data_IF_853252974540
#
_entry.id   IF_853252974540
#
_cell.length_a   1.000
_cell.length_b   1.000
_cell.length_c   1.000
_cell.angle_alpha   90.00
_cell.angle_beta   90.00
_cell.angle_gamma   90.00
#
_symmetry.space_group_name_H-M   'P 1'
#
loop_
_entity.id
_entity.type
_entity.pdbx_description
1 polymer ?
#
# COMPACT_ATOMS: atom_id res chain seq x y z
N UNK A 1 -8.19 18.83 -3.51
CA UNK A 1 -6.92 18.30 -4.30
C UNK A 1 -7.00 16.91 -5.09
N UNK A 2 -6.47 16.12 -5.63
CA UNK A 2 -6.66 14.77 -5.83
C UNK A 2 -6.41 14.00 -4.91
N UNK A 3 -6.80 12.77 -4.32
CA UNK A 3 -6.92 12.19 -3.18
C UNK A 3 -6.81 10.55 -3.41
N UNK A 4 -5.79 10.06 -2.46
CA UNK A 4 -5.09 8.71 -2.15
C UNK A 4 -5.85 8.35 -0.79
N UNK A 5 -6.13 7.04 -1.23
CA UNK A 5 -6.70 6.13 0.70
C UNK A 5 -5.33 5.45 0.38
N UNK A 6 -4.96 5.15 1.80
CA UNK A 6 -3.94 4.25 2.37
C UNK A 6 -4.65 3.34 3.37
N UNK A 7 -4.49 2.04 3.36
CA UNK A 7 -4.95 0.89 4.13
C UNK A 7 -4.23 0.19 4.61
N UNK A 8 -3.90 -0.48 5.83
CA UNK A 8 -2.92 -1.06 6.66
C UNK A 8 -3.59 -2.27 6.73
N UNK A 9 -2.98 -3.42 6.46
CA UNK A 9 -3.74 -5.03 6.91
C UNK A 9 -3.04 -4.98 8.96
N UNK A 10 -2.40 -5.24 8.48
CA UNK A 10 -2.19 -5.39 10.69
C UNK A 10 -3.20 -5.66 11.22
N UNK A 11 -3.55 -6.45 11.89
CA UNK A 11 -4.42 -6.98 13.16
C UNK A 11 -5.49 -7.10 12.60
N UNK A 12 -5.71 -6.62 10.83
CA UNK A 12 -7.56 -6.59 10.15
C UNK A 12 -8.09 -8.11 9.43
N UNK A 13 -9.20 -8.33 9.33
CA UNK A 13 -9.37 -9.31 8.62
C UNK A 13 -10.06 -8.82 7.03
N UNK A 14 -9.71 -9.91 6.18
CA UNK A 14 -9.23 -9.92 4.67
C UNK A 14 -10.79 -8.78 4.64
N UNK A 15 -12.30 -9.21 5.14
CA UNK A 15 -13.58 -9.04 5.20
C UNK A 15 -13.52 -7.49 5.60
N UNK A 16 -13.06 -7.12 7.03
CA UNK A 16 -12.82 -5.62 7.31
C UNK A 16 -11.77 -4.66 6.44
N UNK A 17 -11.29 -4.87 5.66
CA UNK A 17 -10.46 -4.51 4.61
C UNK A 17 -11.14 -4.14 3.41
N UNK A 18 -11.82 -5.48 2.97
CA UNK A 18 -12.74 -5.19 1.67
C UNK A 18 -13.62 -4.38 1.81
N UNK A 19 -14.79 -4.41 2.92
CA UNK A 19 -15.64 -3.10 3.88
C UNK A 19 -15.09 -2.23 3.95
N UNK A 20 -13.90 -1.82 4.62
CA UNK A 20 -13.18 -0.44 4.46
C UNK A 20 -13.38 0.42 3.23
N UNK A 21 -12.73 -0.28 2.10
CA UNK A 21 -12.50 -0.09 0.92
C UNK A 21 -13.49 0.19 -0.05
N UNK A 22 -14.73 -0.77 -0.26
CA UNK A 22 -16.20 -0.42 -0.66
C UNK A 22 -16.73 0.74 0.16
N UNK A 23 -16.82 0.67 1.47
CA UNK A 23 -17.05 2.34 2.35
C UNK A 23 -16.68 3.37 1.55
N UNK A 24 -15.18 3.36 1.38
CA UNK A 24 -14.57 4.86 0.90
C UNK A 24 -14.59 4.60 -0.65
N UNK A 25 -15.49 3.85 -1.38
CA UNK A 25 -15.64 3.64 -2.75
C UNK A 25 -14.24 3.50 -3.86
N UNK A 26 -13.01 2.84 -2.94
CA UNK A 26 -12.39 2.59 -3.94
C UNK A 26 -12.31 1.38 -4.67
N UNK A 27 -12.08 2.08 -6.19
CA UNK A 27 -12.01 1.10 -7.47
C UNK A 27 -10.38 0.50 -7.52
N UNK A 28 -9.62 1.09 -7.14
CA UNK A 28 -8.64 -0.21 -7.09
C UNK A 28 -7.19 0.08 -5.89
N UNK A 29 -7.01 -1.12 -5.82
CA UNK A 29 -6.06 -1.56 -4.70
C UNK A 29 -4.83 -1.82 -4.67
N UNK A 30 -3.84 -0.77 -4.82
CA UNK A 30 -2.35 -0.40 -5.29
C UNK A 30 -1.70 -1.30 -4.15
N UNK A 31 -1.22 -2.85 -4.15
CA UNK A 31 -0.57 -3.36 -3.27
C UNK A 31 0.86 -2.97 -3.66
N UNK A 32 1.50 -2.49 -2.64
CA UNK A 32 2.77 -1.94 -2.44
C UNK A 32 3.67 -2.45 -2.09
N UNK A 33 3.63 -3.78 -1.58
CA UNK A 33 4.44 -4.64 -1.03
C UNK A 33 5.63 -5.40 -1.91
N UNK A 34 6.54 -5.45 -1.44
CA UNK A 34 7.97 -5.81 -2.58
C UNK A 34 7.09 -7.68 -2.54
N UNK A 35 7.23 -7.93 -1.40
CA UNK A 35 6.82 -9.27 -1.17
C UNK A 35 5.26 -9.65 -1.15
N UNK A 36 4.35 -9.94 -1.84
CA UNK A 36 3.05 -9.95 -1.61
C UNK A 36 2.49 -11.13 -1.14
N UNK A 37 3.53 -11.86 0.13
CA UNK A 37 3.23 -12.98 0.91
C UNK A 37 3.01 -11.99 2.36
N UNK A 38 1.82 -13.51 2.47
CA UNK A 38 1.17 -13.13 4.38
C UNK A 38 0.88 -14.38 4.87
N UNK A 39 1.00 -14.60 5.80
CA UNK A 39 0.38 -15.41 6.95
C UNK A 39 -0.50 -15.70 6.90
N UNK A 40 -1.10 -14.22 7.05
CA UNK A 40 -2.45 -13.79 7.70
C UNK A 40 -3.87 -14.27 6.45
N UNK A 41 -4.72 -14.75 7.01
CA UNK A 41 -5.67 -15.63 5.91
C UNK A 41 -6.11 -14.20 5.20
N UNK A 42 -6.01 -14.68 3.76
CA UNK A 42 -7.10 -14.07 2.90
C UNK A 42 -6.12 -12.62 2.33
N UNK A 43 -5.22 -12.66 2.15
CA UNK A 43 -3.60 -11.63 2.73
C UNK A 43 -2.81 -11.99 1.56
N UNK A 44 -2.28 -13.30 1.15
CA UNK A 44 -1.49 -13.77 -0.02
C UNK A 44 -1.82 -12.97 -1.38
N UNK A 45 -0.82 -13.03 -2.30
CA UNK A 45 -0.78 -12.13 -3.26
C UNK A 45 -2.62 -12.57 -4.24
N UNK A 46 -2.80 -13.72 -4.43
CA UNK A 46 -3.66 -14.71 -5.01
C UNK A 46 -5.19 -14.21 -4.32
N UNK A 47 -5.10 -14.62 -2.89
CA UNK A 47 -6.17 -14.61 -2.23
C UNK A 47 -6.90 -13.22 -2.10
N UNK A 48 -5.97 -12.04 -2.39
CA UNK A 48 -6.16 -11.03 -1.94
C UNK A 48 -6.78 -10.38 -3.34
N UNK A 49 -6.28 -10.80 -4.54
CA UNK A 49 -6.61 -10.48 -5.61
C UNK A 49 -8.13 -10.74 -5.80
N UNK A 50 -8.52 -12.16 -5.50
CA UNK A 50 -9.66 -12.94 -5.06
C UNK A 50 -10.48 -11.90 -4.63
N UNK A 51 -10.37 -11.69 -3.85
CA UNK A 51 -11.10 -11.30 -2.76
C UNK A 51 -11.65 -9.46 -2.87
N UNK A 52 -10.43 -8.86 -3.48
CA UNK A 52 -10.60 -7.59 -4.23
C UNK A 52 -11.63 -7.27 -5.18
N UNK A 53 -11.38 -8.52 -6.65
CA UNK A 53 -12.12 -8.72 -7.56
C UNK A 53 -13.98 -9.24 -7.23
N UNK A 54 -13.82 -9.85 -6.15
CA UNK A 54 -15.35 -10.45 -5.55
C UNK A 54 -15.90 -8.87 -4.85
N UNK A 55 -15.29 -8.11 -4.06
CA UNK A 55 -15.62 -6.81 -3.71
C UNK A 55 -15.57 -5.50 -4.92
N UNK A 56 -15.67 -6.19 -6.25
CA UNK A 56 -15.73 -4.97 -7.09
C UNK A 56 -15.08 -3.74 -7.34
N UNK A 57 -13.58 -4.78 -6.70
CA UNK A 57 -12.14 -3.70 -6.61
C UNK A 57 -10.94 -4.61 -7.61
N UNK A 58 -10.67 -3.42 -8.33
CA UNK A 58 -9.34 -4.01 -9.12
C UNK A 58 -8.42 -4.03 -7.96
N UNK A 59 -7.47 -5.31 -8.34
CA UNK A 59 -5.88 -5.72 -7.52
C UNK A 59 -5.01 -5.41 -8.83
N UNK A 60 -3.97 -4.71 -8.24
CA UNK A 60 -2.63 -3.98 -8.85
C UNK A 60 -1.82 -4.12 -8.17
N UNK A 61 -0.44 -5.11 -8.19
CA UNK A 61 0.35 -5.24 -7.93
C UNK A 61 2.10 -4.17 -7.92
N UNK A 62 2.31 -3.28 -7.39
CA UNK A 62 3.58 -2.31 -7.76
C UNK A 62 4.43 -3.15 -6.92
N UNK A 63 5.61 -3.85 -7.68
CA UNK A 63 6.27 -4.75 -6.80
C UNK A 63 7.78 -3.72 -6.85
N UNK A 64 7.76 -2.96 -7.81
CA UNK A 64 8.83 -1.91 -7.78
C UNK A 64 8.83 -0.84 -7.13
N UNK A 65 7.57 -0.20 -6.58
CA UNK A 65 7.59 0.57 -5.38
C UNK A 65 7.57 -0.25 -4.09
N UNK A 66 8.15 -1.13 -3.67
CA UNK A 66 8.12 -2.34 -2.33
C UNK A 66 9.23 -1.74 -1.54
N UNK A 67 9.31 -1.96 -0.79
CA UNK A 67 10.06 -1.98 0.80
C UNK A 67 11.22 -2.69 0.14
N UNK A 68 12.67 -2.70 0.12
CA UNK A 68 13.94 -3.62 0.16
C UNK A 68 13.92 -4.41 0.87
N UNK A 69 14.44 -5.74 1.11
CA UNK A 69 14.87 -6.77 2.48
C UNK A 69 14.92 -6.22 3.58
N UNK A 70 16.14 -5.41 3.43
CA UNK A 70 17.14 -4.28 4.15
C UNK A 70 16.42 -3.22 5.16
N UNK A 71 15.55 -2.81 3.63
CA UNK A 71 14.32 -1.28 4.52
C UNK A 71 13.38 -2.29 5.51
N UNK A 72 12.86 -3.40 5.06
CA UNK A 72 12.11 -4.12 5.92
C UNK A 72 13.22 -4.38 7.16
N UNK A 73 14.20 -4.89 7.20
CA UNK A 73 14.70 -5.53 8.27
C UNK A 73 14.86 -4.28 9.07
N UNK A 74 15.00 -2.60 8.56
CA UNK A 74 15.12 -1.56 9.27
C UNK A 74 13.99 -1.55 10.14
N UNK A 75 13.15 -1.42 9.06
CA UNK A 75 11.54 -0.95 9.50
C UNK A 75 11.27 -1.61 10.94
N UNK A 76 11.28 -3.46 10.84
CA UNK A 76 11.17 -4.14 12.08
C UNK A 76 11.86 -4.21 13.49
N UNK A 77 12.90 -3.29 13.48
CA UNK A 77 13.55 -2.66 14.56
C UNK A 77 13.28 -0.99 14.46
N UNK A 78 12.56 -0.39 13.75
CA UNK A 78 12.08 0.62 14.49
C UNK A 78 13.61 1.40 13.91
N UNK A 79 14.06 1.44 12.89
CA UNK A 79 14.97 2.05 12.33
C UNK A 79 14.50 2.89 11.28
N UNK A 80 14.23 4.30 11.32
CA UNK A 80 13.23 4.58 10.90
C UNK A 80 14.13 5.24 9.69
N UNK A 81 15.72 6.14 9.92
CA UNK A 81 16.75 6.73 9.75
C UNK A 81 17.27 5.69 8.83
N UNK A 82 17.52 4.16 9.07
CA UNK A 82 18.01 3.43 7.69
C UNK A 82 16.81 2.66 6.76
N UNK A 83 15.82 3.21 7.11
CA UNK A 83 14.53 2.52 6.31
C UNK A 83 14.23 3.65 5.53
N UNK A 84 14.50 4.83 5.71
CA UNK A 84 14.04 5.91 4.78
C UNK A 84 15.03 6.08 3.74
N UNK A 85 16.29 6.43 4.23
CA UNK A 85 17.72 5.94 3.10
C UNK A 85 17.51 5.13 2.33
N UNK A 86 16.82 3.59 2.64
CA UNK A 86 17.75 2.61 1.84
C UNK A 86 15.74 2.60 0.92
N UNK A 87 14.73 3.16 1.21
CA UNK A 87 13.57 2.92 0.56
C UNK A 87 13.98 4.09 -1.06
N UNK A 88 14.43 5.51 -0.17
CA UNK A 88 14.57 6.62 -1.12
C UNK A 88 15.60 6.28 -2.25
N UNK A 89 16.71 5.52 -1.87
CA UNK A 89 17.02 5.14 -3.12
C UNK A 89 16.63 3.97 -3.87
N UNK A 90 15.72 3.03 -3.55
CA UNK A 90 14.86 2.08 -4.24
C UNK A 90 14.00 2.85 -4.94
N UNK A 91 13.26 3.97 -4.69
CA UNK A 91 12.26 4.38 -5.28
C UNK A 91 13.00 5.52 -6.97
N UNK A 92 14.38 5.78 -6.71
CA UNK A 92 14.99 6.26 -7.45
C UNK A 92 15.37 5.26 -8.72
N UNK A 93 15.24 3.94 -8.66
CA UNK A 93 15.63 3.15 -9.56
C UNK A 93 14.72 3.26 -10.85
N UNK A 94 14.74 3.41 -12.24
CA UNK A 94 14.00 3.49 -13.18
C UNK A 94 12.86 3.07 -13.24
N UNK A 95 12.68 1.59 -12.82
CA UNK A 95 11.31 0.68 -12.72
C UNK A 95 11.12 0.55 -11.75
N UNK A 96 11.40 1.98 -10.87
CA UNK A 96 10.13 2.66 -9.34
C UNK A 96 9.62 3.77 -10.16
N UNK A 97 10.38 4.37 -10.57
CA UNK A 97 9.92 6.13 -11.40
C UNK A 97 8.99 5.80 -12.48
N UNK A 98 9.17 4.49 -13.61
CA UNK A 98 7.85 4.32 -13.81
C UNK A 98 6.79 3.59 -13.39
N UNK A 99 7.06 3.25 -12.15
CA UNK A 99 5.68 2.32 -11.58
C UNK A 99 5.17 3.32 -10.99
N UNK A 100 5.80 4.60 -10.26
CA UNK A 100 5.60 5.78 -9.77
C UNK A 100 4.75 6.70 -10.43
N UNK A 101 4.70 7.03 -11.93
CA UNK A 101 4.06 7.73 -12.99
C UNK A 101 2.86 6.88 -12.81
N UNK A 102 2.76 5.28 -12.86
CA UNK A 102 1.53 4.99 -13.57
C UNK A 102 0.87 4.73 -12.43
N UNK A 103 1.56 4.64 -11.16
CA UNK A 103 -0.10 4.62 -9.94
C UNK A 103 0.27 6.46 -9.69
N UNK A 104 0.37 7.43 -9.73
CA UNK A 104 0.10 8.57 -10.33
C UNK A 104 -0.83 8.66 -11.29
N UNK A 105 -0.82 8.37 -12.49
CA UNK A 105 -1.71 8.44 -13.83
C UNK A 105 -3.65 7.80 -13.27
N UNK A 106 -3.20 6.32 -12.47
CA UNK A 106 -4.12 6.14 -11.90
C UNK A 106 -4.89 6.52 -10.89
N UNK A 107 -4.41 7.40 -10.35
CA UNK A 107 -4.76 7.84 -8.58
C UNK A 107 -5.46 9.23 -9.42
N UNK A 108 -5.12 9.72 -10.50
CA UNK A 108 -6.24 10.48 -11.49
C UNK A 108 -7.25 10.49 -11.62
N UNK A 109 -7.11 9.21 -12.65
CA UNK A 109 -8.73 8.90 -13.19
C UNK A 109 -9.61 7.86 -12.27
N UNK A 110 -9.07 7.58 -10.84
CA UNK A 110 -9.67 6.48 -10.34
C UNK A 110 -9.36 7.08 -8.54
N UNK A 111 -10.41 6.17 -8.04
CA UNK A 111 -10.17 6.34 -6.51
C UNK A 111 -9.04 4.90 -5.73
N UNK A 112 -7.94 4.97 -5.87
CA UNK A 112 -6.68 4.41 -5.70
C UNK A 112 -6.45 3.84 -3.87
N UNK A 113 -6.71 3.57 -3.31
CA UNK A 113 -5.91 2.43 -1.47
C UNK A 113 -4.62 2.04 -1.85
N UNK A 114 -3.56 2.77 -1.28
CA UNK A 114 -1.92 1.65 -1.00
C UNK A 114 -2.12 1.00 0.16
N UNK A 115 -1.68 -0.09 -0.39
CA UNK A 115 -2.16 -0.90 0.97
C UNK A 115 -0.55 -1.54 1.24
N UNK A 116 -0.29 -1.62 2.34
CA UNK A 116 1.18 -1.47 3.15
C UNK A 116 0.45 -2.85 3.92
N UNK A 117 1.63 -3.61 4.72
CA UNK A 117 1.11 -4.66 5.75
C UNK A 117 0.92 -3.74 7.10
N UNK A 118 1.46 -2.85 7.72
CA UNK A 118 1.59 -2.05 9.06
C UNK A 118 0.27 -0.98 9.08
N UNK A 119 -0.56 -1.27 10.39
CA UNK A 119 -1.49 -0.53 10.79
C UNK A 119 -1.53 0.49 10.66
N UNK A 120 -0.47 1.20 11.45
CA UNK A 120 -0.58 2.96 11.47
C UNK A 120 0.31 3.35 10.20
N UNK A 121 0.15 4.21 9.60
CA UNK A 121 0.81 4.82 8.25
C UNK A 121 1.73 5.46 9.05
N UNK A 122 1.87 6.20 10.53
CA UNK A 122 3.12 7.09 11.00
C UNK A 122 4.20 6.45 10.53
N UNK A 123 4.40 4.82 11.28
CA UNK A 123 5.31 4.21 10.91
C UNK A 123 5.82 3.77 9.45
N UNK A 124 5.06 3.37 8.56
CA UNK A 124 4.78 2.74 7.53
C UNK A 124 5.54 3.78 5.96
N UNK A 125 6.09 2.94 5.54
CA UNK A 125 6.82 2.64 4.33
C UNK A 125 5.71 3.32 3.04
N UNK A 126 4.50 3.31 3.09
CA UNK A 126 3.52 4.06 2.21
C UNK A 126 3.50 5.25 2.80
N UNK A 127 3.70 6.00 3.69
CA UNK A 127 3.96 7.45 4.11
C UNK A 127 5.25 7.78 3.12
N UNK A 128 6.20 6.94 3.23
CA UNK A 128 7.70 7.64 2.42
C UNK A 128 7.18 7.42 1.14
N UNK A 129 6.44 6.35 0.41
CA UNK A 129 6.37 6.25 -0.84
C UNK A 129 5.48 7.32 -1.53
N UNK A 130 3.87 7.66 -0.74
CA UNK A 130 3.22 8.53 -0.66
C UNK A 130 3.99 10.13 -0.94
N UNK A 131 4.96 10.45 0.25
CA UNK A 131 5.63 11.76 -0.43
C UNK A 131 6.53 11.95 -1.13
N UNK A 132 7.04 10.76 -2.02
CA UNK A 132 8.01 11.08 -3.22
C UNK A 132 7.49 10.76 -4.46
N UNK A 133 6.01 10.01 -4.44
CA UNK A 133 5.20 9.73 -5.81
C UNK A 133 4.10 10.42 -5.52
N UNK A 134 3.56 11.17 -4.94
CA UNK A 134 2.13 11.56 -4.55
C UNK A 134 1.99 12.84 -3.55
N UNK A 135 3.26 13.93 -4.12
CA UNK A 135 3.12 14.80 -2.66
C UNK A 135 2.22 16.06 -3.11
N UNK A 136 1.45 16.00 -3.89
CA UNK A 136 0.01 16.84 -4.46
C UNK A 136 -1.08 16.09 -3.64
N UNK A 137 -0.91 15.29 -3.07
CA UNK A 137 -2.40 14.53 -3.16
C UNK A 137 -2.74 14.42 -1.77
N UNK A 138 -3.95 14.57 -1.35
CA UNK A 138 -4.51 14.55 -0.14
C UNK A 138 -4.76 13.20 0.03
N UNK A 139 -4.91 12.98 1.50
CA UNK A 139 -4.37 11.62 2.21
C UNK A 139 -5.68 11.17 3.18
N UNK A 140 -6.49 9.86 2.84
CA UNK A 140 -7.36 9.67 3.60
C UNK A 140 -6.72 8.04 4.05
N UNK A 141 -6.14 8.10 5.23
CA UNK A 141 -6.13 6.61 5.83
C UNK A 141 -7.17 5.67 6.54
N UNK A 142 -7.25 4.87 5.75
CA UNK A 142 -8.90 3.93 6.24
C UNK A 142 -8.63 2.93 7.07
N UNK A 143 -9.49 2.77 7.85
CA UNK A 143 -9.09 1.71 9.44
C UNK A 143 -9.85 0.56 9.01
N UNK A 144 -9.96 -0.51 8.80
CA UNK A 144 -10.09 -1.85 8.54
C UNK A 144 -10.76 -2.55 10.49
N UNK A 145 -12.05 -3.24 10.24
CA UNK A 145 -12.34 -3.54 11.31
C UNK A 145 -11.12 -4.83 11.57
N UNK A 146 -10.93 -4.55 13.03
CA UNK A 146 -9.98 -5.76 13.77
C UNK A 146 -10.52 -7.20 14.08
N UNK A 147 -9.75 -8.20 13.81
CA UNK A 147 -9.93 -9.45 14.11
C UNK A 147 -9.61 -9.67 15.31
N UNK A 148 -11.29 -9.44 16.34
CA UNK A 148 -10.91 -10.13 17.76
C UNK A 148 -10.19 -11.05 18.57
#
# INVERSE_FOLDING_TARGET
MPVIWTIGYEQATVAGVMAALNRAGVDLLADVRALPLSRRPGFSKSALAANAREAGIEYRHFKALGTPADGRAAARRHDHATLERIYAAQLDLPEAVLAGVQLTELALERKVALLCYERAASECHRTLLRKAVLPDFEVVDLLPDEAG
#
